data_IF_058282552719
#
_entry.id   IF_058282552719
#
_cell.length_a   1.000
_cell.length_b   1.000
_cell.length_c   1.000
_cell.angle_alpha   90.00
_cell.angle_beta   90.00
_cell.angle_gamma   90.00
#
_symmetry.space_group_name_H-M   'P 1'
#
loop_
_entity.id
_entity.type
_entity.pdbx_description
1 polymer ?
#
# COMPACT_ATOMS: atom_id res chain seq x y z
N UNK A 1 -18.15 3.71 -12.19
CA UNK A 1 -18.12 4.21 -10.57
C UNK A 1 -16.91 3.62 -10.14
N UNK A 2 -15.88 4.20 -9.84
CA UNK A 2 -14.58 3.49 -8.98
C UNK A 2 -14.65 3.87 -7.69
N UNK A 3 -14.33 2.72 -6.95
CA UNK A 3 -14.57 3.02 -5.63
C UNK A 3 -13.84 3.80 -4.82
N UNK A 4 -13.70 4.43 -3.60
CA UNK A 4 -12.74 5.00 -3.16
C UNK A 4 -11.42 4.06 -2.87
N UNK A 5 -11.67 2.91 -2.29
CA UNK A 5 -10.25 1.56 -2.41
C UNK A 5 -9.79 1.30 -3.69
N UNK A 6 -10.45 1.42 -5.07
CA UNK A 6 -9.81 1.21 -5.81
C UNK A 6 -8.30 2.32 -6.29
N UNK A 7 -8.94 3.99 -6.12
CA UNK A 7 -7.83 4.94 -6.08
C UNK A 7 -6.92 4.80 -5.12
N UNK A 8 -7.19 4.45 -3.83
CA UNK A 8 -6.30 4.16 -2.66
C UNK A 8 -5.27 3.52 -3.54
N UNK A 9 -5.50 2.13 -3.68
CA UNK A 9 -4.80 1.38 -3.90
C UNK A 9 -3.95 1.58 -5.51
N UNK A 10 -4.86 1.94 -6.22
CA UNK A 10 -4.02 2.73 -7.62
C UNK A 10 -2.87 3.51 -6.84
N UNK A 11 -3.10 4.29 -6.46
CA UNK A 11 -2.19 5.81 -5.76
C UNK A 11 -0.56 4.70 -5.03
N UNK A 12 -1.23 3.89 -4.08
CA UNK A 12 0.09 3.20 -3.75
C UNK A 12 0.62 2.39 -4.36
N UNK A 13 0.53 1.79 -5.15
CA UNK A 13 0.72 0.96 -6.34
C UNK A 13 1.92 2.03 -7.58
N UNK A 14 1.14 3.02 -7.71
CA UNK A 14 2.11 4.39 -8.22
C UNK A 14 3.05 4.61 -7.73
N UNK A 15 2.73 4.57 -5.98
CA UNK A 15 3.64 5.04 -4.91
C UNK A 15 5.28 4.31 -4.83
N UNK A 16 4.45 2.74 -5.50
CA UNK A 16 5.27 1.85 -4.96
C UNK A 16 6.81 1.60 -5.36
N UNK A 17 7.06 1.94 -7.08
CA UNK A 17 8.19 2.58 -7.79
C UNK A 17 9.12 3.11 -7.07
N UNK A 18 8.48 4.72 -6.71
CA UNK A 18 9.73 5.98 -6.75
C UNK A 18 9.93 5.34 -5.02
N UNK A 19 9.16 4.90 -4.06
CA UNK A 19 9.32 4.47 -3.03
C UNK A 19 10.78 3.15 -2.80
N UNK A 20 10.47 2.04 -3.96
CA UNK A 20 11.55 1.42 -4.11
C UNK A 20 13.19 2.48 -4.54
N UNK A 21 12.69 2.88 -5.41
CA UNK A 21 13.52 3.30 -6.13
C UNK A 21 15.02 4.11 -4.83
N UNK A 22 14.15 5.06 -4.38
CA UNK A 22 14.66 5.65 -3.10
C UNK A 22 15.29 5.08 -2.10
N UNK A 23 15.01 3.91 -1.70
CA UNK A 23 15.55 2.97 -0.64
C UNK A 23 16.28 2.36 -1.50
N UNK A 24 16.54 1.95 -2.90
CA UNK A 24 18.03 1.38 -3.33
C UNK A 24 18.91 2.64 -3.40
N UNK A 25 18.55 3.71 -3.52
CA UNK A 25 19.46 4.55 -3.84
C UNK A 25 20.24 5.34 -2.30
N UNK A 26 19.08 4.73 -1.44
CA UNK A 26 19.46 5.37 0.16
C UNK A 26 20.17 3.87 0.54
N UNK A 27 20.33 2.67 0.56
CA UNK A 27 21.08 1.37 1.09
C UNK A 27 21.90 0.89 -0.06
N UNK A 28 21.68 1.18 -0.99
CA UNK A 28 22.68 0.20 -2.22
C UNK A 28 22.37 -1.05 -2.44
N UNK A 29 21.57 -1.63 -1.39
CA UNK A 29 21.47 -2.79 -1.40
C UNK A 29 19.76 -3.25 -1.99
N UNK A 30 19.80 -3.95 -3.54
CA UNK A 30 18.68 -4.44 -3.95
C UNK A 30 17.97 -5.48 -3.25
N UNK A 31 18.02 -5.93 -2.62
CA UNK A 31 16.91 -6.55 -1.31
C UNK A 31 16.18 -5.92 -0.52
N UNK A 32 16.71 -4.98 -0.09
CA UNK A 32 15.92 -3.88 0.79
C UNK A 32 14.83 -3.01 0.10
N UNK A 33 15.44 -2.75 -1.30
CA UNK A 33 14.33 -2.74 -2.68
C UNK A 33 13.26 -2.84 -2.63
N UNK A 34 13.60 -4.70 -3.14
CA UNK A 34 12.39 -5.51 -3.18
C UNK A 34 11.44 -5.32 -1.62
N UNK A 35 12.31 -5.49 -0.59
CA UNK A 35 11.41 -5.56 0.21
C UNK A 35 10.33 -4.34 0.79
N UNK A 36 11.15 -3.05 0.19
CA UNK A 36 10.34 -1.65 0.31
C UNK A 36 9.25 -1.93 -0.73
N UNK A 37 9.41 -2.21 -2.20
CA UNK A 37 8.69 -2.56 -3.24
C UNK A 37 7.15 -3.30 -2.37
N UNK A 38 7.51 -4.48 -1.48
CA UNK A 38 6.31 -5.31 -1.34
C UNK A 38 5.75 -4.90 0.23
N UNK A 39 6.63 -4.92 0.72
CA UNK A 39 5.73 -3.39 1.68
C UNK A 39 4.69 -2.73 1.08
N UNK A 40 5.14 -1.57 0.67
CA UNK A 40 4.34 -0.41 0.14
C UNK A 40 3.66 -0.78 -1.30
N UNK A 41 3.80 -1.70 -2.13
CA UNK A 41 2.88 -1.95 -3.06
C UNK A 41 1.92 -3.31 -2.66
N UNK A 42 2.09 -3.79 -1.62
CA UNK A 42 1.22 -5.01 -1.53
C UNK A 42 0.64 -4.78 0.07
N UNK A 43 1.82 -4.87 1.31
CA UNK A 43 1.54 -4.54 2.76
C UNK A 43 0.74 -3.62 2.51
N UNK A 44 1.03 -2.26 2.62
CA UNK A 44 0.43 -0.76 2.85
C UNK A 44 -0.87 -0.68 2.36
N UNK A 45 -1.23 -1.26 1.15
CA UNK A 45 -2.83 -1.00 0.77
C UNK A 45 -3.77 -2.35 1.06
N UNK A 46 -3.25 -3.76 1.57
CA UNK A 46 -3.89 -4.60 2.70
C UNK A 46 -3.72 -4.24 3.75
N UNK A 47 -3.63 -3.37 4.48
CA UNK A 47 -3.73 -3.04 5.57
C UNK A 47 -5.10 -2.03 6.13
N UNK A 48 -4.69 -0.90 5.07
CA UNK A 48 -5.21 -0.49 4.74
C UNK A 48 -6.78 -0.49 4.18
N UNK A 49 -7.20 -1.43 3.40
CA UNK A 49 -8.10 -1.91 3.04
C UNK A 49 -8.62 -2.90 4.50
N UNK A 50 -8.05 -3.78 5.04
CA UNK A 50 -8.50 -4.78 6.36
C UNK A 50 -8.63 -3.58 7.48
N UNK A 51 -8.13 -2.30 7.61
CA UNK A 51 -8.45 -1.09 8.16
C UNK A 51 -9.75 -0.24 8.13
N UNK A 52 -9.88 -0.16 6.83
CA UNK A 52 -11.56 0.40 6.48
C UNK A 52 -12.07 -0.59 6.27
N UNK A 53 -12.30 -1.74 6.10
CA UNK A 53 -13.58 -3.09 5.97
C UNK A 53 -13.64 -2.97 7.42
N UNK A 54 -13.09 -3.36 8.53
CA UNK A 54 -13.50 -2.73 10.26
C UNK A 54 -13.72 -1.73 10.26
N UNK A 55 -13.47 -0.61 9.44
CA UNK A 55 -14.32 0.33 10.44
C UNK A 55 -15.90 0.48 9.81
N UNK A 56 -15.82 0.20 8.39
CA UNK A 56 -17.14 -0.03 7.65
C UNK A 56 -17.92 -1.09 8.02
N UNK A 57 -17.54 -2.41 8.99
CA UNK A 57 -18.76 -3.54 9.84
C UNK A 57 -18.97 -2.87 10.67
N UNK A 58 -18.02 -2.13 11.70
CA UNK A 58 -18.58 -1.34 12.92
C UNK A 58 -20.03 -0.36 12.64
N UNK A 59 -19.84 0.40 11.58
CA UNK A 59 -20.95 1.13 11.08
C UNK A 59 -22.15 0.21 10.65
N UNK A 60 -22.28 -0.99 10.59
CA UNK A 60 -23.56 -1.49 9.32
C UNK A 60 -23.84 -2.56 10.31
N UNK A 61 -23.33 -3.03 11.80
CA UNK A 61 -24.37 -4.03 12.70
C UNK A 61 -24.88 -3.24 13.55
N UNK A 62 -26.13 -2.87 13.43
CA UNK A 62 -27.68 -3.51 13.87
C UNK A 62 -28.70 -2.13 13.38
#
# INVERSE_FOLDING_TARGET
MVSRQTLVVTAFVLAALPAAYLVEAASGQFTLSFLALLAVGVGAPSLVNDYLDRHESDGNGV
#
